data_IF_869301078436
#
_entry.id   IF_869301078436
#
_cell.length_a   1.000
_cell.length_b   1.000
_cell.length_c   1.000
_cell.angle_alpha   90.00
_cell.angle_beta   90.00
_cell.angle_gamma   90.00
#
_symmetry.space_group_name_H-M   'P 1'
#
loop_
_entity.id
_entity.type
_entity.pdbx_description
1 polymer ?
#
# COMPACT_ATOMS: atom_id res chain seq x y z
N UNK A 1 -11.39 11.56 12.88
CA UNK A 1 -11.56 9.93 11.97
C UNK A 1 -10.04 9.21 13.07
N UNK A 2 -9.11 9.57 12.51
CA UNK A 2 -8.01 8.67 13.21
C UNK A 2 -7.40 10.12 13.96
N UNK A 3 -7.51 10.43 15.16
CA UNK A 3 -7.33 11.45 16.39
C UNK A 3 -5.74 11.44 16.43
N UNK A 4 -4.89 10.37 15.34
CA UNK A 4 -3.33 10.45 15.97
C UNK A 4 -2.74 9.78 14.41
N UNK A 5 -3.27 9.71 13.53
CA UNK A 5 -3.28 8.96 12.49
C UNK A 5 -3.12 7.69 12.29
N UNK A 6 -2.34 6.85 11.80
CA UNK A 6 -2.20 5.41 11.79
C UNK A 6 -0.93 5.11 12.61
N UNK A 7 -1.16 4.04 13.43
CA UNK A 7 -0.17 4.01 14.94
C UNK A 7 1.48 3.64 14.26
N UNK A 8 2.31 3.93 14.45
CA UNK A 8 3.98 3.43 14.21
C UNK A 8 4.10 2.34 14.33
N UNK A 9 4.56 1.62 13.18
CA UNK A 9 5.08 0.22 13.26
C UNK A 9 3.90 -1.19 13.45
N UNK A 10 2.60 -0.44 12.13
CA UNK A 10 1.47 -0.85 12.12
C UNK A 10 1.75 -1.16 10.84
N UNK A 11 0.76 -2.39 10.21
CA UNK A 11 -0.04 -2.80 8.90
C UNK A 11 -1.30 -1.81 8.86
N UNK A 12 -1.39 -1.25 8.36
CA UNK A 12 -2.72 -0.48 7.90
C UNK A 12 -3.54 -0.78 6.19
N UNK A 13 -4.46 -1.72 6.19
CA UNK A 13 -5.08 -1.82 4.86
C UNK A 13 -6.66 -0.61 4.35
N UNK A 14 -6.02 -0.44 2.92
CA UNK A 14 -7.24 0.82 2.24
C UNK A 14 -8.08 -0.35 1.52
N UNK A 15 -9.42 -0.58 1.57
CA UNK A 15 -10.12 -1.56 0.85
C UNK A 15 -11.27 -0.31 0.03
N UNK A 16 -11.29 -0.46 -1.20
CA UNK A 16 -12.19 0.38 -1.92
C UNK A 16 -12.18 -0.29 -3.19
N UNK A 17 -13.84 0.04 -3.85
CA UNK A 17 -13.57 -0.30 -5.45
C UNK A 17 -12.89 0.76 -6.26
N UNK A 18 -12.53 0.54 -7.64
CA UNK A 18 -12.40 1.60 -8.29
C UNK A 18 -12.42 2.95 -8.04
N UNK A 19 -11.75 3.98 -8.10
CA UNK A 19 -12.26 5.27 -8.22
C UNK A 19 -12.30 6.14 -6.96
N UNK A 20 -12.23 4.95 -6.03
CA UNK A 20 -12.95 5.61 -4.49
C UNK A 20 -11.70 6.49 -3.90
N UNK A 21 -10.56 6.44 -4.79
CA UNK A 21 -9.54 7.12 -3.98
C UNK A 21 -8.21 6.59 -3.35
N UNK A 22 -8.42 5.61 -3.36
CA UNK A 22 -7.20 4.46 -2.22
C UNK A 22 -5.65 5.29 -2.89
N UNK A 23 -5.11 5.20 -3.85
CA UNK A 23 -4.03 5.58 -4.51
C UNK A 23 -3.84 7.23 -3.86
N UNK A 24 -5.04 7.94 -4.09
CA UNK A 24 -4.68 9.13 -3.67
C UNK A 24 -4.58 9.07 -2.06
N UNK A 25 -5.23 8.92 -1.34
CA UNK A 25 -4.97 8.26 -0.27
C UNK A 25 -3.56 7.92 0.05
N UNK A 26 -3.21 6.73 0.19
CA UNK A 26 -1.56 6.46 -0.58
C UNK A 26 -0.43 7.89 -0.59
N UNK A 27 -0.60 8.28 -1.33
CA UNK A 27 0.14 9.60 -2.22
C UNK A 27 0.06 10.44 -1.30
N UNK A 28 -1.20 11.04 -0.44
CA UNK A 28 -1.24 11.63 0.55
C UNK A 28 -0.31 11.43 1.93
N UNK A 29 -0.94 9.88 2.28
CA UNK A 29 0.06 9.33 3.50
C UNK A 29 1.88 9.58 3.11
N UNK A 30 2.31 9.28 1.88
CA UNK A 30 3.41 9.67 2.00
C UNK A 30 4.09 11.18 1.94
N UNK A 31 3.07 11.60 1.04
CA UNK A 31 3.56 13.08 1.17
C UNK A 31 3.83 13.62 2.64
N UNK A 32 2.73 13.54 2.96
CA UNK A 32 2.56 14.39 4.67
C UNK A 32 3.68 13.16 5.66
N UNK A 33 4.25 12.64 5.16
CA UNK A 33 5.79 11.87 6.08
C UNK A 33 6.60 12.83 5.53
N UNK A 34 7.10 13.16 3.60
CA UNK A 34 7.84 13.71 3.58
C UNK A 34 8.18 15.07 4.08
N UNK A 35 7.10 15.53 4.35
CA UNK A 35 6.93 16.99 4.71
C UNK A 35 7.01 17.43 6.39
N UNK A 36 7.11 16.49 7.05
CA UNK A 36 7.50 15.60 8.15
C UNK A 36 8.99 15.87 8.65
N UNK A 37 9.83 15.38 7.52
CA UNK A 37 10.85 14.48 7.78
C UNK A 37 11.14 13.27 7.74
N UNK A 38 10.13 12.52 7.46
CA UNK A 38 10.20 11.06 7.43
C UNK A 38 10.63 10.57 5.92
N UNK A 39 11.21 9.48 5.97
CA UNK A 39 11.41 8.63 4.75
C UNK A 39 10.28 7.64 4.23
N UNK A 40 10.31 7.46 3.35
CA UNK A 40 9.07 6.93 2.63
C UNK A 40 9.49 6.07 1.53
N UNK A 41 9.04 4.88 1.26
CA UNK A 41 8.87 3.89 0.35
C UNK A 41 7.44 4.01 -0.45
N UNK A 42 7.74 4.11 -1.85
CA UNK A 42 6.21 3.15 -2.40
C UNK A 42 6.64 2.40 -3.52
N UNK A 43 5.73 0.91 -2.96
CA UNK A 43 5.63 0.03 -4.45
C UNK A 43 4.34 0.09 -5.20
N UNK A 44 5.03 0.01 -6.39
CA UNK A 44 3.71 0.28 -7.18
C UNK A 44 3.71 -1.28 -7.81
N UNK A 45 2.68 -1.91 -8.58
CA UNK A 45 2.55 -2.91 -8.96
C UNK A 45 1.80 -3.05 -10.72
N UNK A 46 0.96 -1.70 -10.50
CA UNK A 46 0.78 -1.48 -11.70
C UNK A 46 0.66 -0.81 -12.25
N UNK A 47 1.24 0.85 -11.82
CA UNK A 47 1.36 2.54 -12.53
C UNK A 47 2.47 2.29 -12.75
N UNK A 48 2.98 3.15 -13.77
CA UNK A 48 4.62 3.53 -13.55
C UNK A 48 4.91 4.40 -12.77
N UNK A 49 5.64 3.98 -12.03
CA UNK A 49 6.37 5.47 -11.36
C UNK A 49 6.50 6.84 -11.79
N UNK A 50 6.73 7.19 -13.08
CA UNK A 50 6.26 8.78 -13.61
C UNK A 50 5.15 8.77 -13.32
N UNK A 51 4.14 8.51 -13.60
CA UNK A 51 2.66 8.62 -13.85
C UNK A 51 1.86 8.61 -12.18
N UNK A 52 2.62 8.22 -10.83
CA UNK A 52 2.21 8.19 -9.92
C UNK A 52 3.13 9.99 -9.47
N UNK A 53 4.38 10.19 -9.89
CA UNK A 53 5.29 11.30 -9.33
C UNK A 53 4.18 12.91 -10.22
N UNK A 54 3.46 12.65 -11.50
CA UNK A 54 2.88 13.19 -12.10
C UNK A 54 1.68 13.52 -11.43
N UNK A 55 1.22 12.39 -10.64
CA UNK A 55 0.21 12.57 -9.90
C UNK A 55 0.10 13.54 -9.09
N UNK A 56 1.10 13.44 -7.95
CA UNK A 56 1.54 13.88 -6.87
C UNK A 56 1.68 15.81 -7.57
N UNK A 57 2.74 15.43 -8.39
CA UNK A 57 3.00 16.93 -8.94
C UNK A 57 2.00 17.97 -8.65
N UNK A 58 0.62 17.05 -9.78
CA UNK A 58 -0.78 18.04 -10.69
C UNK A 58 -1.20 18.35 -8.92
N UNK A 59 -1.05 17.80 -7.91
CA UNK A 59 -2.07 18.13 -6.58
C UNK A 59 -0.90 19.29 -6.17
N UNK A 60 0.14 19.30 -6.67
CA UNK A 60 1.00 20.90 -5.98
C UNK A 60 1.87 20.10 -4.86
N UNK A 61 2.39 19.04 -4.78
CA UNK A 61 3.26 18.75 -4.10
C UNK A 61 4.30 17.98 -4.81
N UNK A 62 5.37 19.11 -4.36
CA UNK A 62 6.68 19.09 -5.44
C UNK A 62 7.31 17.53 -4.51
N UNK A 63 7.54 17.03 -4.64
CA UNK A 63 8.16 15.53 -4.18
C UNK A 63 9.92 15.30 -5.21
N UNK A 64 10.09 15.83 -5.85
CA UNK A 64 11.48 16.03 -6.58
C UNK A 64 12.38 16.13 -5.83
N UNK A 65 12.05 17.21 -5.35
CA UNK A 65 13.50 17.46 -3.99
C UNK A 65 13.96 16.28 -2.46
N UNK A 66 12.51 15.39 -2.81
CA UNK A 66 13.29 13.63 -1.54
C UNK A 66 13.18 12.78 -2.62
N UNK A 67 13.28 12.33 -3.85
CA UNK A 67 13.59 11.71 -4.56
C UNK A 67 15.15 11.11 -4.29
N UNK A 68 15.27 9.62 -4.48
CA UNK A 68 16.86 9.23 -4.00
C UNK A 68 17.48 9.20 -2.92
N UNK A 69 16.70 10.56 -1.85
CA UNK A 69 16.97 10.81 -0.54
C UNK A 69 16.06 9.88 0.51
N UNK A 70 14.66 10.63 0.71
CA UNK A 70 14.03 10.23 1.60
C UNK A 70 13.00 9.65 0.97
N UNK A 71 12.64 10.32 -0.24
CA UNK A 71 11.48 9.18 -0.96
C UNK A 71 12.00 8.13 -1.79
N UNK A 72 11.99 7.13 -1.66
CA UNK A 72 12.36 6.35 -3.13
C UNK A 72 10.80 5.50 -3.52
N UNK A 73 10.37 5.36 -5.17
CA UNK A 73 9.29 4.53 -5.64
C UNK A 73 10.09 3.74 -6.70
N UNK A 74 9.59 2.60 -6.42
CA UNK A 74 9.71 1.09 -7.32
C UNK A 74 8.22 0.97 -7.80
N UNK A 75 8.59 0.37 -9.25
CA UNK A 75 7.71 -0.44 -10.03
C UNK A 75 8.30 -1.83 -9.84
N UNK A 76 6.78 -2.78 -9.24
CA UNK A 76 7.58 -4.32 -9.66
C UNK A 76 6.40 -5.40 -10.09
N UNK A 77 7.08 -5.36 -11.59
CA UNK A 77 6.01 -6.24 -12.25
C UNK A 77 5.99 -7.53 -11.92
N UNK A 78 4.78 -7.85 -11.38
CA UNK A 78 4.13 -9.05 -11.33
C UNK A 78 4.52 -10.07 -12.02
N UNK A 79 4.07 -9.83 -13.17
CA UNK A 79 3.89 -10.82 -14.49
C UNK A 79 5.00 -11.91 -14.62
N UNK A 80 6.29 -12.03 -13.76
CA UNK A 80 7.39 -13.02 -14.28
C UNK A 80 7.01 -13.53 -12.12
N UNK A 81 5.96 -14.73 -12.18
CA UNK A 81 5.86 -15.42 -10.90
C UNK A 81 7.07 -15.63 -9.74
N UNK A 82 7.87 -16.03 -10.43
CA UNK A 82 9.20 -16.02 -9.40
C UNK A 82 10.06 -14.91 -8.78
N UNK A 83 9.78 -14.12 -9.86
CA UNK A 83 11.07 -12.73 -9.52
C UNK A 83 9.84 -11.92 -8.48
N UNK A 84 8.62 -12.01 -8.89
CA UNK A 84 7.51 -11.18 -7.82
C UNK A 84 7.41 -12.26 -6.71
N UNK A 85 7.51 -13.54 -6.59
CA UNK A 85 7.33 -14.07 -5.24
C UNK A 85 8.99 -13.83 -4.40
N UNK A 86 9.96 -14.05 -5.31
CA UNK A 86 11.72 -13.45 -4.95
C UNK A 86 11.51 -11.96 -4.03
N UNK A 87 10.85 -11.29 -4.98
CA UNK A 87 10.91 -9.90 -4.59
C UNK A 87 10.06 -9.36 -3.36
N UNK A 88 8.67 -10.58 -2.98
CA UNK A 88 8.19 -10.02 -2.11
C UNK A 88 9.06 -10.64 -0.76
N UNK A 89 9.21 -11.58 -1.02
CA UNK A 89 10.38 -12.06 0.42
C UNK A 89 11.54 -11.76 0.18
N UNK A 90 12.46 -11.23 -0.15
CA UNK A 90 13.80 -10.84 -0.06
C UNK A 90 14.13 -9.37 0.12
N UNK A 91 13.58 -8.95 -1.63
CA UNK A 91 14.14 -7.87 -1.97
C UNK A 91 13.58 -7.03 -1.40
N UNK A 92 12.16 -6.50 -1.11
CA UNK A 92 11.36 -5.87 -0.44
C UNK A 92 11.96 -5.95 1.31
N UNK A 93 12.01 -6.31 1.65
CA UNK A 93 12.63 -6.24 3.10
C UNK A 93 13.89 -5.61 3.41
N UNK A 94 15.09 -6.15 2.45
CA UNK A 94 16.17 -5.74 2.00
C UNK A 94 16.00 -3.91 1.72
N UNK A 95 15.24 -4.09 0.71
CA UNK A 95 14.73 -2.21 -0.33
C UNK A 95 14.35 -1.30 1.24
N UNK A 96 13.19 -2.33 2.06
CA UNK A 96 12.82 -1.10 3.20
C UNK A 96 14.19 -0.74 4.32
N UNK A 97 15.14 -1.50 4.13
CA UNK A 97 16.07 -1.59 5.45
C UNK A 97 16.90 -0.69 4.94
N UNK A 98 17.19 -0.73 3.48
CA UNK A 98 17.96 -0.36 2.86
C UNK A 98 17.79 1.24 2.86
N UNK A 99 16.81 1.40 2.37
CA UNK A 99 16.31 3.30 2.24
C UNK A 99 15.61 4.05 3.64
N UNK A 100 15.31 3.23 4.78
CA UNK A 100 15.63 3.26 6.11
C UNK A 100 14.08 4.34 6.22
N UNK A 101 13.11 3.33 5.49
CA UNK A 101 11.76 3.77 5.40
C UNK A 101 10.70 3.97 6.57
N UNK A 102 10.51 4.86 7.03
CA UNK A 102 9.39 5.28 8.00
C UNK A 102 7.91 4.68 7.93
N UNK A 103 7.67 5.13 5.96
CA UNK A 103 6.48 5.01 5.61
C UNK A 103 6.82 3.94 4.41
N UNK A 104 5.86 2.92 4.52
CA UNK A 104 6.19 2.18 3.13
C UNK A 104 4.07 1.85 2.75
N UNK A 105 4.51 2.28 1.52
CA UNK A 105 3.18 2.00 0.59
C UNK A 105 3.02 0.41 -0.21
N UNK A 106 2.24 -0.02 -0.52
CA UNK A 106 1.95 -1.30 -1.50
C UNK A 106 0.42 -0.92 -2.63
N UNK A 107 0.72 -0.59 -3.72
CA UNK A 107 -0.41 -0.14 -4.41
C UNK A 107 -0.27 -1.05 -5.57
N UNK A 108 -1.50 -1.42 -5.97
CA UNK A 108 -2.13 -2.36 -5.32
C UNK A 108 -1.63 -4.05 -4.22
N UNK A 109 -1.88 -4.18 -3.48
CA UNK A 109 -1.51 -5.65 -2.79
C UNK A 109 -2.00 -6.45 -2.78
N UNK A 110 -3.31 -6.62 -4.14
CA UNK A 110 -3.87 -7.87 -4.42
C UNK A 110 -3.25 -8.19 -5.54
N UNK A 111 -2.43 -7.85 -5.86
CA UNK A 111 -1.65 -8.36 -7.07
C UNK A 111 -0.69 -9.39 -6.45
N UNK A 112 -0.01 -9.04 -5.25
CA UNK A 112 0.64 -10.25 -4.32
C UNK A 112 -0.37 -11.34 -4.35
N UNK A 113 -1.23 -11.20 -3.60
CA UNK A 113 -2.53 -12.21 -3.28
C UNK A 113 -2.62 -13.49 -4.77
N UNK A 114 -2.57 -12.58 -6.03
CA UNK A 114 -3.25 -13.09 -7.05
C UNK A 114 -2.21 -14.06 -7.60
N UNK A 115 -0.93 -13.72 -6.62
CA UNK A 115 0.44 -15.17 -7.08
C UNK A 115 0.27 -16.41 -6.43
N UNK A 116 -0.57 -16.22 -5.92
CA UNK A 116 -1.15 -18.31 -5.13
C UNK A 116 -1.77 -18.61 -5.23
N UNK A 117 -1.99 -19.87 -6.26
CA UNK A 117 -3.48 -20.43 -6.80
C UNK A 117 -4.24 -21.22 -5.62
N UNK A 118 -3.82 -21.33 -4.55
CA UNK A 118 -4.86 -22.06 -3.29
C UNK A 118 -4.40 -21.03 -2.26
N UNK A 119 -5.96 -21.13 -1.59
CA UNK A 119 -5.74 -20.02 -0.48
C UNK A 119 -5.24 -20.13 0.64
N UNK A 120 -4.90 -21.40 0.80
CA UNK A 120 -4.01 -21.75 2.41
C UNK A 120 -2.88 -21.11 2.22
N UNK A 121 -1.92 -21.92 0.47
CA UNK A 121 -0.55 -20.87 0.34
C UNK A 121 -0.83 -19.32 0.94
N UNK A 122 -1.57 -18.89 0.06
CA UNK A 122 -2.15 -17.32 -0.13
C UNK A 122 -2.29 -16.92 1.25
N UNK A 123 -2.75 -17.24 2.28
CA UNK A 123 -2.87 -17.01 3.77
C UNK A 123 -1.87 -16.88 4.63
N UNK A 124 -1.04 -18.05 4.16
CA UNK A 124 0.48 -18.35 4.55
C UNK A 124 1.53 -17.57 4.36
N UNK A 125 2.02 -16.96 2.94
CA UNK A 125 2.66 -16.71 2.33
C UNK A 125 2.14 -14.69 3.11
N UNK A 126 0.97 -14.46 2.83
CA UNK A 126 0.41 -12.73 3.21
C UNK A 126 0.68 -12.72 4.60
N UNK A 127 0.42 -14.00 5.75
CA UNK A 127 0.64 -13.85 7.45
C UNK A 127 2.04 -13.38 7.16
N UNK A 128 3.49 -14.12 6.21
CA UNK A 128 4.89 -14.09 6.46
C UNK A 128 5.00 -12.65 6.20
N UNK A 129 4.37 -12.37 5.17
CA UNK A 129 4.83 -10.91 4.68
C UNK A 129 4.56 -9.67 5.29
N UNK A 130 3.57 -9.60 5.75
CA UNK A 130 2.69 -8.55 6.78
C UNK A 130 3.89 -8.90 8.27
N UNK A 131 4.28 -10.22 8.48
CA UNK A 131 5.21 -9.99 9.78
C UNK A 131 6.26 -9.27 9.54
N UNK A 132 6.55 -9.90 8.39
CA UNK A 132 8.44 -9.32 7.87
C UNK A 132 8.26 -7.56 7.83
N UNK A 133 7.04 -6.97 7.79
CA UNK A 133 6.51 -5.75 7.66
C UNK A 133 6.53 -5.06 9.07
N UNK A 134 5.88 -5.81 9.85
CA UNK A 134 5.92 -5.24 11.41
C UNK A 134 7.45 -5.62 12.03
N UNK A 135 8.20 -6.47 11.63
CA UNK A 135 9.61 -6.56 11.92
C UNK A 135 10.53 -5.73 11.83
N UNK A 136 10.37 -4.66 10.42
CA UNK A 136 10.82 -3.99 10.23
C UNK A 136 10.39 -2.21 11.15
N UNK A 137 9.53 -2.44 11.76
CA UNK A 137 9.12 -1.58 12.27
C UNK A 137 8.30 0.17 11.37
N UNK A 138 8.44 -0.12 10.56
CA UNK A 138 7.76 0.33 9.26
C UNK A 138 6.71 0.94 9.53
N UNK A 139 5.99 1.55 9.18
CA UNK A 139 4.18 2.18 9.46
C UNK A 139 3.97 1.64 8.12
N UNK A 140 3.21 0.45 7.49
CA UNK A 140 3.15 0.21 6.38
C UNK A 140 1.47 0.25 5.81
N UNK A 141 0.97 0.67 4.82
CA UNK A 141 -0.45 1.00 3.93
C UNK A 141 -0.86 0.27 3.15
N UNK A 142 -1.17 -0.38 2.88
CA UNK A 142 -1.57 -2.14 1.95
C UNK A 142 -3.24 -1.20 0.93
N UNK A 143 -2.97 -0.91 -0.21
CA UNK A 143 -3.96 -0.68 -0.92
C UNK A 143 -4.57 -2.24 -1.52
N UNK A 144 -5.71 -2.63 -1.12
CA UNK A 144 -6.61 -3.37 -1.82
C UNK A 144 -7.95 -3.36 -2.47
N UNK A 145 -7.71 -3.72 -3.81
CA UNK A 145 -9.49 -3.64 -4.43
C UNK A 145 -10.66 -4.24 -3.47
N UNK A 146 -11.51 -4.29 -3.71
CA UNK A 146 -12.77 -4.45 -3.06
C UNK A 146 -13.31 -5.78 -3.67
N UNK A 147 -13.76 -6.56 -3.07
CA UNK A 147 -14.40 -7.92 -3.65
C UNK A 147 -15.93 -7.31 -4.90
N UNK A 148 -15.89 -8.10 -5.72
CA UNK A 148 -17.13 -7.62 -6.50
C UNK A 148 -18.22 -7.72 -5.80
N UNK A 149 -18.01 -8.50 -5.27
CA UNK A 149 -19.44 -9.29 -4.23
C UNK A 149 -19.97 -8.59 -3.48
N UNK A 150 -19.32 -8.36 -2.46
CA UNK A 150 -19.03 -7.38 -1.49
C UNK A 150 -18.14 -6.63 -0.95
N UNK A 151 -18.31 -5.46 -1.52
CA UNK A 151 -17.92 -4.16 -1.01
C UNK A 151 -17.37 -3.87 0.26
N UNK A 152 -17.47 -4.51 1.44
CA UNK A 152 -16.94 -4.70 2.41
C UNK A 152 -15.66 -4.98 2.86
N UNK A 153 -15.46 -6.11 1.74
CA UNK A 153 -14.38 -6.92 2.10
C UNK A 153 -13.11 -6.82 0.79
N UNK A 154 -12.15 -7.35 1.28
CA UNK A 154 -11.09 -7.22 0.00
C UNK A 154 -11.30 -8.39 -0.77
N UNK A 155 -10.39 -8.19 -2.20
CA UNK A 155 -10.86 -9.48 -3.22
C UNK A 155 -10.44 -11.02 -2.54
N UNK A 156 -10.38 -11.26 -1.68
CA UNK A 156 -10.04 -12.36 -1.45
C UNK A 156 -10.09 -12.12 0.53
N UNK A 157 -11.04 -11.97 0.81
CA UNK A 157 -11.77 -11.48 2.28
C UNK A 157 -10.30 -12.34 2.96
N UNK A 158 -9.03 -11.27 2.99
CA UNK A 158 -7.89 -11.81 3.52
C UNK A 158 -7.13 -10.50 3.95
N UNK A 159 -7.02 -9.55 3.59
CA UNK A 159 -6.25 -8.92 4.15
C UNK A 159 -6.55 -8.11 5.14
N UNK A 160 -7.99 -8.09 5.53
CA UNK A 160 -8.53 -7.12 6.71
C UNK A 160 -8.57 -8.03 8.07
N UNK A 161 -8.30 -9.46 7.63
CA UNK A 161 -7.77 -10.68 9.06
C UNK A 161 -6.28 -9.93 9.28
N UNK A 162 -5.89 -9.64 8.72
CA UNK A 162 -4.04 -9.72 8.90
C UNK A 162 -3.38 -8.20 9.10
N UNK A 163 -4.36 -7.13 8.69
CA UNK A 163 -3.60 -5.68 9.08
C UNK A 163 -4.43 -5.79 10.53
N UNK A 164 -4.11 -4.32 11.49
CA UNK A 164 -3.90 -3.67 12.42
C UNK A 164 -5.33 -2.79 12.34
N UNK A 165 -5.02 -2.54 11.40
CA UNK A 165 -6.84 -1.06 11.04
C UNK A 165 -6.71 -1.15 9.60
N UNK A 166 -8.30 -1.29 9.43
CA UNK A 166 -8.81 -1.34 8.31
C UNK A 166 -9.88 -0.23 7.25
N UNK A 167 -9.32 0.55 6.64
CA UNK A 167 -10.15 1.73 6.09
C UNK A 167 -10.77 1.35 4.73
N UNK A 168 -12.15 1.44 5.35
CA UNK A 168 -13.25 1.19 3.67
C UNK A 168 -13.76 2.67 3.19
N UNK A 169 -13.05 2.72 2.31
CA UNK A 169 -13.60 3.70 1.18
C UNK A 169 -14.22 3.21 -0.15
N UNK A 170 -15.29 4.38 0.19
CA UNK A 170 -16.49 3.99 -0.40
C UNK A 170 -17.10 5.46 -1.53
N UNK A 171 -17.79 5.11 -2.34
CA UNK A 171 -18.66 6.63 -2.73
C UNK A 171 -19.98 6.85 -1.97
N UNK A 172 -19.82 8.12 -1.42
CA UNK A 172 -21.35 8.94 -0.87
C UNK A 172 -22.22 8.65 -2.15
N UNK A 173 -23.18 8.16 -1.83
CA UNK A 173 -24.78 8.16 -2.74
C UNK A 173 -25.17 9.80 -2.22
N UNK A 174 -24.98 10.69 -3.20
CA UNK A 174 -25.71 11.94 -2.98
C UNK A 174 -27.44 11.73 -2.79
N UNK A 175 -28.17 11.71 -1.81
CA UNK A 175 -29.43 10.91 -1.84
C UNK A 175 -30.06 11.06 -0.49
N UNK A 176 -29.49 10.99 0.97
CA UNK A 176 -30.26 10.96 2.10
C UNK A 176 -30.08 12.21 2.86
N UNK A 177 -30.28 13.53 2.21
CA UNK A 177 -30.05 15.13 3.00
C UNK A 177 -31.57 14.96 3.03
N UNK A 178 -32.35 14.45 3.89
CA UNK A 178 -33.12 14.96 4.82
C UNK A 178 -33.66 15.47 5.84
#
# INVERSE_FOLDING_TARGET
>A
MLSGGLIEGTVSSIIGAYGTGKTNFAQYYVWQGLIQGQSALYITLEERTSRILGYMENKGWDVSQYLDSTFTIVNLDPSDFNLAINSVKNELPTLIKKTNAHRVVIDPVSLFEDLFNDDATRRREMMRFLESLRDLNCTSLLISEADKTNIFASKYNLIEYLSDTVILLKYARGGDAS
#
